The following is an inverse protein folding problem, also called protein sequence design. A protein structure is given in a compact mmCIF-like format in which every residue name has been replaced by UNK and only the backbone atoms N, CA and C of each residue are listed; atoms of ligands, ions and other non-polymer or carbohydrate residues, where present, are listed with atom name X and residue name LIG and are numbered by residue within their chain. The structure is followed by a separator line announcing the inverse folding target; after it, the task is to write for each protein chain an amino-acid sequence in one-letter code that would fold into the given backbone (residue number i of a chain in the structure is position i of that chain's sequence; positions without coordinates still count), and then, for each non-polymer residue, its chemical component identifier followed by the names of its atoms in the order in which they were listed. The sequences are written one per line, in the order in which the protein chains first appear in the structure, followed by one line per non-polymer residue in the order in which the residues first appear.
data_IF_090908189707
#
_entry.id   IF_090908189707
#
_cell.length_a   1.000
_cell.length_b   1.000
_cell.length_c   1.000
_cell.angle_alpha   90.00
_cell.angle_beta   90.00
_cell.angle_gamma   90.00
#
_symmetry.space_group_name_H-M   'P 1'
#
loop_
_entity.id
_entity.type
_entity.pdbx_description
1 polymer ?
#
# COMPACT_ATOMS: atom_id res chain seq x y z
N UNK A 1 -7.04 -17.77 15.06
CA UNK A 1 -7.60 -16.57 14.39
C UNK A 1 -6.80 -15.46 15.12
N UNK A 2 -6.10 -14.99 14.71
CA UNK A 2 -5.06 -13.50 15.14
C UNK A 2 -5.87 -12.30 14.48
N UNK A 3 -5.18 -11.15 15.59
CA UNK A 3 -6.34 -9.85 15.66
C UNK A 3 -5.73 -9.13 14.05
N UNK A 4 -4.37 -9.59 13.86
CA UNK A 4 -3.61 -8.91 12.92
C UNK A 4 -4.35 -9.34 11.48
N UNK A 5 -5.12 -10.17 11.25
CA UNK A 5 -5.17 -11.51 10.38
C UNK A 5 -7.02 -10.83 9.40
N UNK A 6 -7.64 -10.79 10.04
CA UNK A 6 -9.58 -10.60 10.26
C UNK A 6 -9.62 -9.97 11.41
N UNK A 7 -9.84 -8.19 11.23
CA UNK A 7 -10.84 -7.50 11.57
C UNK A 7 -12.06 -6.87 11.36
N UNK A 8 -13.39 -7.81 10.99
CA UNK A 8 -14.39 -7.42 10.78
C UNK A 8 -14.72 -5.92 10.35
N UNK A 9 -14.40 -5.24 11.20
CA UNK A 9 -14.38 -3.69 10.34
C UNK A 9 -13.57 -3.49 9.61
N UNK A 10 -12.23 -3.77 9.24
CA UNK A 10 -11.57 -3.50 8.34
C UNK A 10 -11.80 -3.88 6.75
N UNK A 11 -12.41 -5.60 7.46
CA UNK A 11 -12.64 -6.11 5.77
C UNK A 11 -14.15 -5.43 5.32
N UNK A 12 -14.65 -4.89 6.02
CA UNK A 12 -15.75 -4.08 5.21
C UNK A 12 -15.13 -2.76 4.85
N UNK A 13 -14.18 -2.16 5.22
CA UNK A 13 -14.06 -0.79 4.99
C UNK A 13 -13.08 -1.03 2.96
N UNK A 14 -12.28 -2.14 3.31
CA UNK A 14 -11.81 -3.04 2.04
C UNK A 14 -12.67 -2.98 1.03
N UNK A 15 -13.96 -3.70 1.40
CA UNK A 15 -14.70 -3.86 0.03
C UNK A 15 -15.57 -2.76 -0.17
N UNK A 16 -15.82 -1.84 0.34
CA UNK A 16 -16.11 -0.84 0.02
C UNK A 16 -15.29 0.13 -0.84
N UNK A 17 -13.65 0.04 -0.15
CA UNK A 17 -12.55 0.52 -0.91
C UNK A 17 -12.77 0.50 -2.38
N UNK A 18 -12.73 -1.02 -2.32
CA UNK A 18 -12.57 -2.46 -3.56
C UNK A 18 -13.45 -1.82 -4.71
N UNK A 19 -14.84 -1.56 -3.85
CA UNK A 19 -16.30 -1.38 -4.52
C UNK A 19 -16.20 0.62 -5.38
N UNK A 20 -15.54 1.55 -4.56
CA UNK A 20 -15.46 2.80 -5.22
C UNK A 20 -14.54 3.01 -5.85
N UNK A 21 -13.83 2.72 -5.83
CA UNK A 21 -12.30 2.58 -6.70
C UNK A 21 -12.31 1.26 -8.04
N UNK A 22 -13.33 0.28 -8.10
CA UNK A 22 -13.56 -0.42 -9.54
C UNK A 22 -12.35 -1.38 -9.12
N UNK A 23 -11.60 -1.55 -7.87
CA UNK A 23 -10.76 -2.67 -8.06
C UNK A 23 -11.02 -4.22 -7.40
N UNK A 24 -10.75 -5.11 -7.52
CA UNK A 24 -10.73 -6.66 -7.42
C UNK A 24 -10.72 -6.52 -5.87
N UNK A 25 -9.90 -6.20 -5.22
CA UNK A 25 -9.62 -6.25 -3.79
C UNK A 25 -8.68 -5.00 -3.88
N UNK A 26 -9.00 -4.59 -1.79
CA UNK A 26 -8.82 -3.15 -1.36
C UNK A 26 -7.55 -3.80 0.18
N UNK A 27 -6.37 -2.94 0.68
CA UNK A 27 -5.99 -3.13 1.42
C UNK A 27 -6.00 -1.84 2.82
N UNK A 28 -6.27 -2.00 3.61
CA UNK A 28 -6.32 -0.78 4.56
C UNK A 28 -5.22 -0.94 5.20
N UNK A 29 -4.44 0.16 5.46
CA UNK A 29 -2.64 -0.09 6.24
C UNK A 29 -3.66 1.12 7.25
N UNK A 30 -2.02 0.85 8.10
CA UNK A 30 -2.22 1.92 8.95
C UNK A 30 -1.59 3.18 9.13
N UNK A 31 -0.82 3.59 7.87
CA UNK A 31 -1.02 4.48 7.39
C UNK A 31 -0.44 4.67 5.76
N UNK A 32 -0.72 5.83 5.12
CA UNK A 32 -0.34 5.78 3.62
C UNK A 32 0.86 5.23 3.28
N UNK A 33 2.26 5.69 4.01
CA UNK A 33 3.59 5.38 4.09
C UNK A 33 4.04 4.22 4.06
N UNK A 34 3.08 3.08 5.03
CA UNK A 34 2.96 1.63 5.27
C UNK A 34 2.52 1.42 4.35
N UNK A 35 0.97 1.78 3.42
CA UNK A 35 0.72 1.19 2.41
C UNK A 35 1.72 1.02 0.94
N UNK A 36 2.37 2.45 0.87
CA UNK A 36 3.79 2.69 -0.51
C UNK A 36 4.39 1.89 -0.08
N UNK A 37 4.85 1.85 1.14
CA UNK A 37 5.82 0.69 1.65
C UNK A 37 5.92 -0.67 1.43
N UNK A 38 4.65 -1.10 1.93
CA UNK A 38 3.73 -2.58 1.09
C UNK A 38 4.35 -2.72 -0.37
N UNK A 39 3.97 -1.50 -0.89
CA UNK A 39 3.84 -1.86 -2.27
C UNK A 39 4.97 -1.92 -3.20
N UNK A 40 5.87 -1.49 -2.55
CA UNK A 40 7.46 -1.48 -2.89
C UNK A 40 8.17 -2.28 -2.83
N UNK A 41 7.44 -2.90 -1.37
CA UNK A 41 7.97 -4.36 -1.72
C UNK A 41 7.80 -5.48 -2.21
N UNK A 42 7.16 -5.14 -2.59
CA UNK A 42 6.18 -6.62 -4.14
C UNK A 42 7.62 -6.65 -5.32
N UNK A 43 8.41 -5.29 -5.79
CA UNK A 43 9.65 -5.24 -6.49
C UNK A 43 10.72 -6.40 -6.20
N UNK A 44 10.32 -7.06 -7.13
CA UNK A 44 11.66 -7.71 -6.82
C UNK A 44 13.18 -6.92 -6.36
N UNK A 45 14.54 -8.11 -5.88
CA UNK A 45 15.83 -7.68 -5.61
C UNK A 45 16.69 -6.92 -7.09
N UNK A 46 17.00 -5.41 -7.42
CA UNK A 46 17.46 -5.64 -8.51
C UNK A 46 16.28 -4.95 -9.91
N UNK A 47 14.83 -4.73 -9.14
CA UNK A 47 13.55 -4.60 -10.17
C UNK A 47 13.97 -3.08 -10.19
N UNK A 48 13.33 -2.56 -11.29
CA UNK A 48 13.86 -1.15 -12.08
C UNK A 48 11.77 0.19 -11.47
N UNK A 49 12.35 0.95 -10.64
CA UNK A 49 11.00 1.58 -10.14
C UNK A 49 10.71 3.12 -11.13
N UNK A 50 9.87 2.97 -11.84
CA UNK A 50 9.46 4.47 -12.28
C UNK A 50 8.54 5.25 -11.40
N UNK A 51 8.98 6.74 -11.09
CA UNK A 51 8.32 7.42 -10.52
C UNK A 51 8.00 8.76 -11.06
N UNK A 52 6.91 9.64 -10.95
CA UNK A 52 6.60 10.95 -10.94
C UNK A 52 7.32 11.82 -10.35
N UNK A 53 8.59 12.83 -11.01
CA UNK A 53 8.89 13.95 -9.89
C UNK A 53 8.10 14.62 -8.96
N UNK A 54 7.20 15.26 -9.04
CA UNK A 54 6.19 15.54 -7.99
C UNK A 54 5.49 14.61 -6.95
N UNK A 55 5.91 13.87 -6.28
CA UNK A 55 5.29 13.21 -5.24
C UNK A 55 5.97 13.84 -4.24
N UNK A 56 5.38 13.30 -2.98
CA UNK A 56 5.30 13.64 -1.81
C UNK A 56 6.40 13.06 -1.18
N UNK A 57 7.03 14.39 -0.75
CA UNK A 57 8.77 14.95 -0.40
C UNK A 57 8.79 13.37 0.72
N UNK A 58 7.89 12.56 1.66
CA UNK A 58 8.26 11.85 2.64
C UNK A 58 8.20 10.26 1.71
N UNK A 59 8.23 10.44 0.44
CA UNK A 59 8.03 9.08 -0.14
C UNK A 59 9.62 8.76 -1.14
N UNK A 60 9.94 9.97 -1.32
CA UNK A 60 11.48 10.10 -2.39
C UNK A 60 12.74 8.94 -1.12
N UNK A 61 13.04 9.43 -0.01
CA UNK A 61 13.96 8.97 0.79
C UNK A 61 13.68 6.89 0.83
N UNK A 62 12.18 7.17 1.28
CA UNK A 62 11.95 5.27 1.24
C UNK A 62 12.71 4.72 -0.25
N UNK A 63 12.12 5.19 -1.20
CA UNK A 63 12.72 4.54 -2.68
C UNK A 63 14.07 4.81 -2.96
N UNK A 64 14.85 5.52 -2.21
CA UNK A 64 16.27 5.85 -2.54
C UNK A 64 16.85 4.73 -1.58
N UNK A 65 16.24 4.51 -0.71
CA UNK A 65 16.73 3.20 0.17
C UNK A 65 16.31 1.91 0.49
N UNK A 66 15.87 1.48 -1.04
CA UNK A 66 15.36 0.31 -1.29
C UNK A 66 16.45 -0.36 -2.64
#
# INVERSE_FOLDING_TARGET
MYVRHAKPNTEKLEEKLAGLEHGKFAFAFNSGITAISAALMTVPPGGYIIMPCDMYGGTYPLVKRH
#
